data_IF_767960678953
#
_entry.id   IF_767960678953
#
_cell.length_a   1.000
_cell.length_b   1.000
_cell.length_c   1.000
_cell.angle_alpha   90.00
_cell.angle_beta   90.00
_cell.angle_gamma   90.00
#
_symmetry.space_group_name_H-M   'P 1'
#
loop_
_entity.id
_entity.type
_entity.pdbx_description
1 polymer ?
#
# COMPACT_ATOMS: atom_id res chain seq x y z
N UNK A 1 -18.53 -15.19 -3.22
CA UNK A 1 -16.98 -14.51 -3.77
C UNK A 1 -16.24 -14.08 -3.18
N UNK A 2 -16.21 -13.87 -1.68
CA UNK A 2 -14.58 -13.54 -1.06
C UNK A 2 -13.45 -14.48 -1.42
N UNK A 3 -14.18 -15.59 -0.67
CA UNK A 3 -13.48 -17.01 -1.23
C UNK A 3 -12.71 -17.30 -2.56
N UNK A 4 -13.67 -17.23 -3.57
CA UNK A 4 -12.66 -16.99 -4.76
C UNK A 4 -12.26 -16.28 -5.07
N UNK A 5 -12.05 -15.16 -4.81
CA UNK A 5 -11.28 -13.36 -5.12
C UNK A 5 -10.21 -14.32 -4.21
N UNK A 6 -9.93 -14.84 -3.14
CA UNK A 6 -8.90 -14.82 -2.13
C UNK A 6 -7.87 -15.67 -2.77
N UNK A 7 -9.21 -16.78 -3.31
CA UNK A 7 -8.34 -18.20 -4.22
C UNK A 7 -7.27 -17.40 -5.49
N UNK A 8 -8.09 -16.83 -5.80
CA UNK A 8 -8.16 -16.31 -7.66
C UNK A 8 -6.29 -15.29 -7.17
N UNK A 9 -6.69 -14.19 -5.99
CA UNK A 9 -5.20 -13.67 -5.70
C UNK A 9 -4.03 -14.45 -5.24
N UNK A 10 -4.52 -15.74 -4.92
CA UNK A 10 -3.34 -16.59 -4.11
C UNK A 10 -2.51 -17.60 -5.14
N UNK A 11 -3.76 -18.12 -5.96
CA UNK A 11 -3.42 -19.02 -7.53
C UNK A 11 -2.83 -18.11 -8.63
N UNK A 12 -1.48 -17.36 -8.77
CA UNK A 12 -0.90 -16.77 -9.45
C UNK A 12 -1.12 -15.81 -9.76
N UNK A 13 -1.94 -14.82 -8.28
CA UNK A 13 -2.52 -13.46 -8.96
C UNK A 13 -3.17 -13.23 -10.03
N UNK A 14 -4.06 -14.04 -10.46
CA UNK A 14 -4.85 -14.34 -12.09
C UNK A 14 -6.02 -12.70 -11.88
N UNK A 15 -5.69 -12.29 -12.68
CA UNK A 15 -6.17 -11.12 -13.37
C UNK A 15 -7.75 -10.97 -12.90
N UNK A 16 -8.09 -12.05 -13.37
CA UNK A 16 -9.64 -12.36 -12.69
C UNK A 16 -10.19 -11.52 -11.61
N UNK A 17 -9.58 -11.61 -10.57
CA UNK A 17 -9.78 -10.91 -9.31
C UNK A 17 -10.17 -9.80 -8.99
N UNK A 18 -9.92 -8.70 -9.97
CA UNK A 18 -10.71 -7.70 -10.62
C UNK A 18 -12.11 -8.25 -10.80
N UNK A 19 -12.42 -9.04 -11.46
CA UNK A 19 -13.90 -9.37 -11.91
C UNK A 19 -14.70 -9.42 -10.85
N UNK A 20 -14.12 -9.93 -9.60
CA UNK A 20 -14.80 -10.60 -8.07
C UNK A 20 -15.16 -9.26 -7.88
N UNK A 21 -14.12 -7.76 -7.74
CA UNK A 21 -14.02 -6.63 -7.21
C UNK A 21 -15.16 -5.98 -7.62
N UNK A 22 -14.98 -6.22 -9.52
CA UNK A 22 -16.64 -5.62 -9.83
C UNK A 22 -17.91 -5.86 -9.93
N UNK A 23 -17.68 -7.31 -9.93
CA UNK A 23 -18.97 -8.38 -9.70
C UNK A 23 -19.90 -7.67 -8.32
N UNK A 24 -18.30 -7.65 -6.87
CA UNK A 24 -19.35 -6.95 -5.59
C UNK A 24 -19.51 -5.72 -5.46
N UNK A 25 -18.89 -4.78 -6.16
CA UNK A 25 -19.39 -3.50 -6.02
C UNK A 25 -20.54 -3.46 -6.74
N UNK A 26 -21.24 -3.79 -8.20
CA UNK A 26 -22.31 -3.71 -8.69
C UNK A 26 -23.72 -4.80 -7.84
N UNK A 27 -23.03 -6.09 -7.05
CA UNK A 27 -23.67 -6.18 -5.86
C UNK A 27 -24.41 -5.22 -5.12
N UNK A 28 -23.56 -4.98 -4.01
CA UNK A 28 -23.48 -3.38 -3.05
C UNK A 28 -24.30 -2.43 -3.46
N UNK A 29 -24.10 -1.99 -4.88
CA UNK A 29 -24.97 -1.05 -5.34
C UNK A 29 -26.91 -1.48 -5.56
N UNK A 30 -27.11 -2.59 -6.46
CA UNK A 30 -27.98 -3.14 -6.48
C UNK A 30 -28.90 -3.41 -5.04
N UNK A 31 -28.22 -4.00 -4.05
CA UNK A 31 -28.54 -3.70 -2.54
C UNK A 31 -28.65 -2.78 -1.77
N UNK A 32 -28.12 -1.48 -2.41
CA UNK A 32 -28.11 0.02 -1.79
C UNK A 32 -29.63 0.41 -2.61
N UNK A 33 -29.89 0.18 -3.78
CA UNK A 33 -30.88 0.45 -4.62
C UNK A 33 -32.06 -0.20 -4.05
N UNK A 34 -31.89 -1.09 -3.87
CA UNK A 34 -33.82 -2.00 -3.68
C UNK A 34 -34.18 -1.65 -1.90
N UNK A 35 -33.28 -0.66 -1.12
CA UNK A 35 -33.67 -0.56 0.26
C UNK A 35 -33.96 -2.06 0.86
N UNK A 36 -32.98 -2.86 0.84
CA UNK A 36 -32.93 -4.13 1.54
C UNK A 36 -32.61 -3.96 2.83
N UNK A 37 -33.67 -3.93 3.71
CA UNK A 37 -33.25 -3.40 5.25
C UNK A 37 -31.54 -3.76 5.62
N UNK A 38 -31.09 -2.50 5.79
CA UNK A 38 -29.98 -2.45 6.33
C UNK A 38 -29.76 -4.12 7.78
N UNK A 39 -29.39 -4.42 7.43
CA UNK A 39 -29.78 -5.54 8.86
C UNK A 39 -28.96 -5.81 9.79
N UNK A 40 -29.50 -4.56 10.63
CA UNK A 40 -28.50 -4.11 11.21
C UNK A 40 -28.12 -4.36 12.80
N UNK A 41 -28.68 -5.62 12.59
CA UNK A 41 -29.10 -6.80 14.11
C UNK A 41 -28.89 -8.73 12.79
N UNK A 42 -28.97 -8.80 12.17
CA UNK A 42 -28.71 -9.97 11.62
C UNK A 42 -27.24 -10.20 11.32
N UNK A 43 -27.16 -11.51 11.53
CA UNK A 43 -25.38 -11.61 11.11
C UNK A 43 -25.05 -11.48 9.74
N UNK A 44 -25.80 -11.59 9.12
CA UNK A 44 -26.02 -11.57 6.77
C UNK A 44 -25.59 -9.71 6.88
N UNK A 45 -25.96 -9.09 7.80
CA UNK A 45 -25.64 -7.46 7.71
C UNK A 45 -24.78 -7.33 7.54
N UNK A 46 -23.94 -7.96 9.29
CA UNK A 46 -22.50 -7.51 9.28
C UNK A 46 -21.36 -8.39 8.46
N UNK A 47 -21.84 -9.35 8.00
CA UNK A 47 -21.19 -10.33 6.94
C UNK A 47 -21.09 -9.42 5.48
N UNK A 48 -22.04 -9.03 5.23
CA UNK A 48 -22.33 -7.86 3.81
C UNK A 48 -21.24 -6.74 3.91
N UNK A 49 -21.52 -5.74 5.44
CA UNK A 49 -20.87 -4.74 5.68
C UNK A 49 -19.36 -5.30 5.48
N UNK A 50 -18.85 -6.13 5.89
CA UNK A 50 -17.65 -6.88 6.18
C UNK A 50 -17.32 -7.50 5.05
N UNK A 51 -17.97 -7.30 4.25
CA UNK A 51 -17.43 -8.10 2.53
C UNK A 51 -17.29 -6.60 2.04
N UNK A 52 -18.43 -5.45 2.07
CA UNK A 52 -18.19 -4.50 1.15
C UNK A 52 -16.69 -3.49 1.72
N UNK A 53 -16.22 -3.79 2.90
CA UNK A 53 -15.26 -3.27 3.61
C UNK A 53 -14.31 -3.73 2.92
N UNK A 54 -13.75 -5.11 3.02
CA UNK A 54 -12.88 -6.23 2.15
C UNK A 54 -12.50 -5.58 1.00
N UNK A 55 -13.80 -5.54 0.21
CA UNK A 55 -13.57 -5.07 -1.36
C UNK A 55 -13.63 -3.74 -1.18
N UNK A 56 -13.64 -3.14 -0.39
CA UNK A 56 -13.20 -1.52 -1.26
C UNK A 56 -11.98 -1.57 -0.43
N UNK A 57 -11.51 -2.47 0.47
CA UNK A 57 -10.09 -2.33 1.01
C UNK A 57 -9.15 -2.95 -0.34
N UNK A 58 -9.24 -3.88 -0.50
CA UNK A 58 -8.41 -4.74 -1.85
C UNK A 58 -8.09 -3.90 -2.98
N UNK A 59 -9.62 -2.63 -3.60
CA UNK A 59 -9.64 -1.58 -4.29
C UNK A 59 -8.53 -0.30 -3.95
N UNK A 60 -8.70 -0.09 -2.65
CA UNK A 60 -7.67 0.67 -2.27
C UNK A 60 -6.32 0.90 -2.27
N UNK A 61 -5.92 -0.44 -1.90
CA UNK A 61 -4.76 -0.99 -1.48
C UNK A 61 -3.65 -1.08 -2.94
N UNK A 62 -4.75 -1.94 -3.88
CA UNK A 62 -3.91 -2.30 -5.50
C UNK A 62 -3.74 -1.31 -5.91
N UNK A 63 -4.97 -0.19 -5.56
CA UNK A 63 -4.35 1.05 -6.89
C UNK A 63 -2.90 1.79 -6.39
N UNK A 64 -2.64 1.35 -5.19
CA UNK A 64 -1.29 2.69 -4.64
C UNK A 64 -0.07 1.54 -5.15
N UNK A 65 -0.41 0.60 -5.97
CA UNK A 65 1.02 0.00 -7.01
C UNK A 65 0.78 0.79 -8.20
N UNK A 66 -1.18 0.34 -8.80
CA UNK A 66 -1.33 0.79 -10.29
C UNK A 66 -1.47 1.95 -11.00
N UNK A 67 -1.98 2.79 -9.77
CA UNK A 67 -2.49 4.20 -9.71
C UNK A 67 -4.05 4.40 -10.52
N UNK A 68 -4.94 3.07 -10.85
CA UNK A 68 -5.75 2.68 -11.25
C UNK A 68 -7.49 3.72 -11.06
N UNK A 69 -8.60 3.80 -11.89
CA UNK A 69 -9.58 4.19 -11.32
C UNK A 69 -10.24 3.69 -10.08
N UNK A 70 -10.67 4.25 -9.44
CA UNK A 70 -11.32 3.71 -7.96
C UNK A 70 -12.30 2.66 -8.49
N UNK A 71 -12.54 1.83 -8.17
CA UNK A 71 -14.01 0.85 -8.29
C UNK A 71 -14.50 0.98 -6.81
N UNK A 72 -14.09 1.17 -5.65
CA UNK A 72 -15.07 1.93 -4.69
C UNK A 72 -14.69 3.11 -3.99
N UNK A 73 -15.38 4.01 -3.99
CA UNK A 73 -15.27 5.11 -3.85
C UNK A 73 -15.08 6.12 -2.80
N UNK A 74 -14.89 7.01 -2.27
CA UNK A 74 -14.53 7.56 -0.92
C UNK A 74 -15.06 7.27 0.18
N UNK A 75 -16.95 6.82 -0.08
CA UNK A 75 -18.05 7.19 0.53
C UNK A 75 -17.54 6.01 1.09
N UNK A 76 -17.02 4.94 1.00
CA UNK A 76 -16.76 3.81 1.84
C UNK A 76 -15.94 3.76 2.99
N UNK A 77 -15.29 5.10 3.24
CA UNK A 77 -14.46 5.10 4.38
C UNK A 77 -14.59 6.49 4.87
N UNK A 78 -15.76 7.10 4.96
CA UNK A 78 -16.20 8.60 5.53
C UNK A 78 -17.45 7.87 6.33
N UNK A 79 -17.85 6.49 6.73
CA UNK A 79 -18.65 6.39 7.56
C UNK A 79 -18.53 7.06 9.25
N UNK A 80 -19.27 7.27 9.61
CA UNK A 80 -18.43 8.02 11.02
C UNK A 80 -18.87 7.07 12.42
N UNK A 81 -19.32 6.10 11.83
CA UNK A 81 -19.07 4.88 12.78
C UNK A 81 -17.70 4.22 12.80
N UNK A 82 -16.68 4.38 13.93
CA UNK A 82 -15.49 3.77 13.71
C UNK A 82 -14.54 4.23 13.07
N UNK A 83 -14.67 5.40 12.39
CA UNK A 83 -13.37 5.49 11.58
C UNK A 83 -12.01 5.94 12.58
N UNK A 84 -12.14 5.75 13.30
CA UNK A 84 -10.54 5.84 14.13
C UNK A 84 -9.99 4.37 14.55
N UNK A 85 -10.97 3.58 14.50
CA UNK A 85 -11.06 2.33 15.18
C UNK A 85 -10.05 1.24 14.34
N UNK A 86 -8.98 0.94 14.34
CA UNK A 86 -7.97 0.11 14.06
C UNK A 86 -8.46 -1.61 13.39
N UNK A 87 -9.19 -1.73 12.30
CA UNK A 87 -9.79 -2.91 11.91
C UNK A 87 -8.24 -3.92 11.50
N UNK A 88 -8.48 -4.89 12.35
CA UNK A 88 -6.75 -5.35 12.76
C UNK A 88 -6.27 -6.23 11.42
N UNK A 89 -7.32 -6.99 10.65
CA UNK A 89 -7.30 -7.56 9.44
C UNK A 89 -6.87 -6.62 8.38
N UNK A 90 -7.22 -5.02 8.30
CA UNK A 90 -6.91 -4.07 7.60
C UNK A 90 -5.47 -3.69 7.85
N UNK A 91 -4.84 -3.62 9.46
CA UNK A 91 -3.63 -3.29 9.49
C UNK A 91 -3.51 -2.01 9.49
N UNK A 92 -4.55 -0.97 10.11
CA UNK A 92 -4.86 0.28 9.67
C UNK A 92 -6.70 0.72 10.00
N UNK A 93 -7.07 2.04 10.01
CA UNK A 93 -7.97 2.54 10.40
C UNK A 93 -9.05 2.73 8.81
N UNK A 94 -10.34 2.83 9.07
CA UNK A 94 -10.86 3.54 7.66
C UNK A 94 -10.88 5.12 7.09
N UNK A 95 -9.99 5.91 8.70
CA UNK A 95 -9.31 6.62 8.36
C UNK A 95 -8.26 6.91 7.85
N UNK A 96 -6.95 5.92 7.76
CA UNK A 96 -6.00 5.62 7.18
C UNK A 96 -6.01 5.25 6.03
N UNK A 97 -7.40 4.47 5.57
CA UNK A 97 -7.77 4.09 4.51
C UNK A 97 -8.27 5.17 3.46
N UNK A 98 -8.81 6.35 3.63
CA UNK A 98 -9.44 7.70 3.68
C UNK A 98 -7.92 8.34 2.69
N UNK A 99 -7.28 8.53 3.79
CA UNK A 99 -5.77 9.37 3.77
C UNK A 99 -5.76 8.33 2.05
N UNK A 100 -5.15 7.07 2.39
CA UNK A 100 -4.53 6.20 1.33
C UNK A 100 -5.47 6.35 -0.33
N UNK A 101 -6.66 6.47 -0.46
CA UNK A 101 -7.31 6.46 -1.20
C UNK A 101 -7.56 8.15 -1.74
N UNK A 102 -7.32 9.17 -0.75
CA UNK A 102 -6.99 10.50 -1.38
C UNK A 102 -5.82 11.30 -1.97
N UNK A 103 -4.87 10.30 -1.60
CA UNK A 103 -3.26 10.39 -1.94
C UNK A 103 -3.52 9.36 -4.12
N UNK A 104 -3.34 8.54 -3.68
CA UNK A 104 -4.00 8.02 -5.24
C UNK A 104 -4.96 8.93 -6.30
N UNK A 105 -5.70 9.46 -5.52
CA UNK A 105 -7.05 10.50 -6.65
C UNK A 105 -5.94 11.82 -7.17
N UNK A 106 -5.41 12.64 -5.92
CA UNK A 106 -4.76 13.60 -5.98
C UNK A 106 -3.90 13.27 -7.10
N UNK A 107 -2.64 12.07 -7.10
CA UNK A 107 -1.44 12.63 -7.87
C UNK A 107 -2.35 12.01 -9.53
N UNK A 108 -3.87 11.27 -9.69
CA UNK A 108 -4.28 10.95 -10.85
C UNK A 108 -4.52 12.07 -11.52
N UNK A 109 -5.23 12.83 -10.54
CA UNK A 109 -5.78 13.82 -10.81
C UNK A 109 -5.02 15.24 -11.61
N UNK A 110 -3.63 15.17 -10.93
CA UNK A 110 -2.36 16.24 -11.28
C UNK A 110 -2.10 15.46 -12.72
N UNK A 111 -1.97 14.25 -13.05
CA UNK A 111 -1.63 13.79 -14.65
C UNK A 111 -2.23 14.58 -15.46
N UNK A 112 -3.93 14.32 -15.27
CA UNK A 112 -4.82 14.60 -16.07
C UNK A 112 -4.59 16.34 -16.37
N UNK A 113 -3.93 17.31 -15.55
CA UNK A 113 -4.07 18.83 -15.42
C UNK A 113 -5.51 19.50 -15.91
N UNK A 114 -6.21 18.93 -14.80
CA UNK A 114 -7.26 19.22 -14.26
C UNK A 114 -7.38 19.94 -12.90
N UNK A 115 -6.20 20.40 -12.65
CA UNK A 115 -6.72 21.30 -11.52
C UNK A 115 -5.00 22.31 -11.46
N UNK A 116 -5.13 23.66 -11.17
CA UNK A 116 -3.87 24.71 -11.05
C UNK A 116 -2.82 23.93 -9.92
N UNK A 117 -1.63 24.12 -10.42
CA UNK A 117 -0.39 23.84 -9.17
C UNK A 117 -0.76 24.43 -7.91
N UNK A 118 -1.23 25.94 -8.05
CA UNK A 118 -1.69 26.61 -6.40
C UNK A 118 -2.79 25.75 -5.62
N UNK A 119 -4.05 25.29 -6.31
CA UNK A 119 -4.75 24.06 -5.85
C UNK A 119 -4.36 23.21 -5.34
N UNK A 120 -3.43 22.31 -6.03
CA UNK A 120 -2.71 21.07 -5.89
C UNK A 120 -2.30 21.36 -4.56
N UNK A 121 -1.12 22.30 -4.70
CA UNK A 121 0.05 22.44 -3.51
C UNK A 121 -0.69 22.68 -2.45
N UNK A 122 -2.23 23.38 -1.70
CA UNK A 122 -2.89 23.62 -1.11
C UNK A 122 -3.66 22.26 -0.73
N UNK A 123 -4.04 21.29 -1.54
CA UNK A 123 -4.30 19.88 -1.55
C UNK A 123 -3.33 18.86 -0.77
N UNK A 124 -2.17 19.06 -1.35
CA UNK A 124 -0.99 18.11 -0.96
C UNK A 124 -0.94 18.83 0.59
N UNK A 125 -0.81 19.66 1.13
CA UNK A 125 -0.64 20.28 2.18
C UNK A 125 -2.25 20.12 3.36
N UNK A 126 -3.05 20.17 3.40
CA UNK A 126 -4.26 19.51 3.36
C UNK A 126 -3.89 18.49 3.97
N UNK A 127 -3.64 17.34 3.08
CA UNK A 127 -3.32 15.76 3.35
C UNK A 127 -2.18 15.40 4.14
N UNK A 128 -0.81 16.14 4.07
CA UNK A 128 -0.22 16.07 4.70
C UNK A 128 -0.35 16.40 6.07
N UNK A 129 -0.96 17.33 6.88
CA UNK A 129 -1.87 17.38 8.27
C UNK A 129 -2.63 16.29 8.34
N UNK A 130 -3.83 16.01 7.35
CA UNK A 130 -4.62 15.12 7.96
C UNK A 130 -3.68 13.20 7.69
N UNK A 131 -2.81 13.15 7.08
CA UNK A 131 -1.82 11.93 7.70
C UNK A 131 -0.82 12.36 8.58
N UNK A 132 -0.70 13.07 8.98
CA UNK A 132 -0.06 13.49 10.55
C UNK A 132 -1.04 13.11 11.69
N UNK A 133 -2.22 13.85 11.40
CA UNK A 133 -3.03 13.56 12.59
C UNK A 133 -3.63 12.17 12.30
N UNK A 134 -3.53 11.30 11.86
CA UNK A 134 -4.25 9.84 11.49
C UNK A 134 -3.41 9.47 11.71
N UNK A 135 -1.75 9.06 11.60
CA UNK A 135 -0.97 8.66 12.20
C UNK A 135 -0.82 9.14 13.59
N UNK A 136 -0.89 9.89 14.27
CA UNK A 136 -1.23 10.01 15.38
C UNK A 136 -1.87 9.67 16.53
N UNK A 137 -3.31 9.38 15.79
CA UNK A 137 -4.29 8.70 16.87
C UNK A 137 -3.66 7.39 17.42
N UNK A 138 -3.40 7.22 18.91
CA UNK A 138 -2.89 6.21 19.48
C UNK A 138 -4.14 5.23 20.52
N UNK A 139 -4.74 5.89 19.86
CA UNK A 139 -6.23 5.56 21.13
C UNK A 139 -7.02 4.25 21.38
N UNK A 140 -6.76 3.35 19.87
CA UNK A 140 -6.88 2.15 19.40
C UNK A 140 -5.93 0.83 19.52
N UNK A 141 -5.17 1.49 19.91
CA UNK A 141 -3.54 1.21 19.64
C UNK A 141 -3.13 -0.18 20.80
N UNK A 142 -3.09 0.65 21.97
CA UNK A 142 -2.74 0.25 23.49
C UNK A 142 -2.86 -0.99 23.57
N UNK A 143 -4.56 -1.38 23.12
CA UNK A 143 -4.89 -2.69 23.51
C UNK A 143 -4.96 -3.69 22.70
N UNK A 144 -4.09 -3.59 21.58
CA UNK A 144 -3.55 -4.44 20.49
C UNK A 144 -2.56 -5.23 21.06
N UNK A 145 -2.54 -6.18 20.30
CA UNK A 145 -0.93 -6.45 20.49
C UNK A 145 0.27 -6.55 19.97
N UNK A 146 1.50 -6.40 20.97
CA UNK A 146 2.71 -5.31 19.94
C UNK A 146 2.83 -5.81 18.45
N UNK A 147 2.96 -6.77 18.79
CA UNK A 147 3.31 -7.05 16.29
C UNK A 147 2.01 -6.36 15.97
N UNK A 148 0.90 -6.22 16.59
CA UNK A 148 -0.28 -5.79 15.05
C UNK A 148 -0.37 -4.34 15.58
N UNK A 149 0.09 -3.72 17.04
CA UNK A 149 0.77 -2.21 17.19
C UNK A 149 1.88 -1.80 15.67
N UNK A 150 2.83 -2.65 16.02
CA UNK A 150 4.01 -2.51 14.89
C UNK A 150 3.34 -2.53 13.26
N UNK A 151 2.65 -3.84 13.07
CA UNK A 151 2.18 -3.24 11.59
C UNK A 151 1.31 -2.22 11.81
N UNK A 152 0.52 -1.99 12.50
CA UNK A 152 -0.09 -0.67 12.36
C UNK A 152 1.22 0.88 12.08
N UNK A 153 2.27 0.75 12.67
CA UNK A 153 2.65 1.82 12.87
C UNK A 153 3.72 1.35 11.48
N UNK A 154 4.05 0.16 10.71
CA UNK A 154 4.68 0.25 9.40
C UNK A 154 4.19 0.43 8.80
N UNK A 155 2.10 0.16 8.84
CA UNK A 155 1.43 0.60 7.54
C UNK A 155 1.62 2.51 7.30
N UNK A 156 1.37 2.93 8.96
CA UNK A 156 1.51 4.36 9.04
C UNK A 156 2.84 4.75 8.44
N UNK A 157 3.87 4.72 9.00
CA UNK A 157 5.25 5.04 7.77
C UNK A 157 5.70 4.68 6.11
N UNK A 158 4.80 3.54 5.88
CA UNK A 158 5.01 3.39 4.67
C UNK A 158 3.81 3.92 3.71
N UNK A 159 2.85 4.84 4.11
CA UNK A 159 1.70 5.54 3.83
C UNK A 159 2.38 7.00 3.61
N UNK A 160 3.84 7.33 4.65
CA UNK A 160 4.37 8.74 4.37
C UNK A 160 5.09 8.50 3.54
N UNK A 161 5.91 7.64 2.83
CA UNK A 161 6.78 6.89 1.63
C UNK A 161 6.23 7.28 0.52
N UNK A 162 4.55 6.76 0.55
CA UNK A 162 3.97 6.73 -0.75
C UNK A 162 3.32 7.89 -1.10
N UNK A 163 3.15 8.65 0.20
CA UNK A 163 2.66 10.41 -0.34
C UNK A 163 3.71 11.09 -0.94
N UNK A 164 4.71 11.22 -0.58
CA UNK A 164 5.90 11.97 -0.23
C UNK A 164 6.87 11.42 -1.89
N UNK A 165 6.57 10.15 -2.01
CA UNK A 165 7.01 9.87 -3.78
C UNK A 165 5.94 9.85 -4.36
N UNK A 166 4.23 10.20 -4.44
CA UNK A 166 3.92 10.22 -5.35
C UNK A 166 3.19 11.91 -5.62
N UNK A 167 3.22 12.31 -4.50
CA UNK A 167 2.66 14.21 -4.42
C UNK A 167 3.73 15.12 -3.85
N UNK A 168 5.05 14.54 -3.83
CA UNK A 168 5.95 15.90 -3.22
C UNK A 168 7.31 15.37 -4.67
N UNK A 169 7.13 14.30 -5.38
CA UNK A 169 8.20 13.96 -6.73
C UNK A 169 9.01 13.25 -6.07
N UNK A 170 9.09 13.48 -4.65
CA UNK A 170 10.47 11.87 -4.39
C UNK A 170 10.81 11.10 -4.16
N UNK A 171 11.34 10.80 -4.88
CA UNK A 171 12.48 9.54 -5.26
C UNK A 171 13.19 8.78 -4.55
N UNK A 172 13.70 7.59 -4.61
CA UNK A 172 14.50 6.57 -3.87
C UNK A 172 15.61 7.41 -2.85
N UNK A 173 16.40 8.28 -3.81
CA UNK A 173 18.05 8.69 -3.53
C UNK A 173 17.46 10.64 -2.43
N UNK A 174 16.49 10.74 -2.21
CA UNK A 174 15.53 11.60 -1.58
C UNK A 174 15.59 11.20 0.39
N UNK A 175 16.46 12.14 1.16
CA UNK A 175 17.32 11.85 2.25
C UNK A 175 15.64 11.54 2.93
N UNK A 176 14.66 11.33 2.99
CA UNK A 176 13.75 11.47 4.00
C UNK A 176 12.90 10.34 3.54
N UNK A 177 13.23 10.04 1.90
CA UNK A 177 12.89 8.38 1.28
C UNK A 177 13.82 7.34 2.55
N UNK A 178 14.92 7.71 2.18
CA UNK A 178 15.70 6.61 2.80
C UNK A 178 15.55 6.50 3.51
N UNK A 179 15.11 7.69 4.72
CA UNK A 179 15.18 7.59 6.19
C UNK A 179 14.23 6.23 6.32
N UNK A 180 13.09 7.10 5.91
CA UNK A 180 11.50 6.50 5.83
C UNK A 180 11.96 4.83 5.59
N UNK A 181 12.30 4.03 4.51
CA UNK A 181 12.79 3.41 3.89
C UNK A 181 13.28 2.19 4.78
N UNK A 182 14.58 2.71 5.09
CA UNK A 182 15.56 2.34 6.39
C UNK A 182 14.56 1.62 7.23
N UNK A 183 13.27 2.48 7.96
CA UNK A 183 12.86 2.00 9.30
C UNK A 183 12.06 1.48 8.85
N UNK A 184 11.25 1.43 7.68
CA UNK A 184 10.27 0.33 7.20
C UNK A 184 10.45 -1.04 7.26
N UNK A 185 12.17 -1.03 6.62
CA UNK A 185 12.63 -3.12 6.39
C UNK A 185 13.36 -3.37 7.77
N UNK A 186 14.05 -2.15 8.34
CA UNK A 186 14.07 -2.83 9.74
C UNK A 186 13.09 -3.42 10.82
N UNK A 187 11.59 -2.40 10.73
CA UNK A 187 10.58 -2.78 11.27
C UNK A 187 10.18 -3.96 10.55
N UNK A 188 10.43 -4.58 9.33
CA UNK A 188 9.82 -5.67 9.23
C UNK A 188 10.53 -7.02 9.20
N UNK A 189 11.79 -6.86 9.41
CA UNK A 189 12.69 -7.61 9.80
C UNK A 189 12.41 -7.91 10.99
N UNK A 190 12.50 -7.32 12.02
CA UNK A 190 11.89 -7.38 13.54
C UNK A 190 11.10 -8.45 13.41
N UNK A 191 9.83 -7.99 12.68
CA UNK A 191 8.57 -8.59 12.93
C UNK A 191 8.58 -10.37 12.34
N UNK A 192 9.13 -10.27 11.16
CA UNK A 192 9.61 -11.59 10.41
C UNK A 192 10.27 -12.44 11.69
N UNK A 193 11.18 -11.99 11.95
CA UNK A 193 12.34 -12.52 13.29
C UNK A 193 10.75 -13.12 14.57
N UNK A 194 10.09 -12.46 14.87
CA UNK A 194 9.15 -12.51 15.88
C UNK A 194 8.19 -13.30 15.18
N UNK A 195 7.90 -13.89 14.00
CA UNK A 195 7.13 -14.94 13.25
C UNK A 195 5.85 -14.08 13.21
N UNK A 196 5.60 -13.11 12.89
CA UNK A 196 4.60 -12.19 11.93
C UNK A 196 4.85 -11.59 10.95
N UNK A 197 3.67 -12.58 9.83
CA UNK A 197 3.96 -12.14 8.73
C UNK A 197 2.97 -11.10 7.99
N UNK A 198 1.84 -10.95 9.12
CA UNK A 198 0.54 -10.80 8.68
C UNK A 198 0.41 -8.91 8.35
N UNK A 199 0.75 -8.93 7.14
CA UNK A 199 0.17 -6.96 6.60
C UNK A 199 1.03 -6.43 6.09
N UNK A 200 2.12 -7.35 6.04
CA UNK A 200 3.39 -6.60 6.01
C UNK A 200 3.59 -6.79 4.54
N UNK A 201 2.82 -7.39 3.73
CA UNK A 201 3.13 -6.83 1.90
C UNK A 201 2.85 -5.61 1.67
N UNK A 202 2.23 -4.82 2.01
CA UNK A 202 2.02 -2.97 0.92
C UNK A 202 2.93 -2.52 1.72
N UNK A 203 3.71 -2.41 2.79
CA UNK A 203 4.79 -2.23 3.69
C UNK A 203 5.74 -2.37 2.95
N UNK A 204 6.00 -3.77 3.05
CA UNK A 204 7.79 -4.43 2.35
C UNK A 204 7.77 -3.69 0.41
N UNK A 205 6.38 -4.03 0.09
CA UNK A 205 6.60 -3.35 -1.44
C UNK A 205 6.86 -1.98 -1.77
N UNK A 206 6.33 -1.27 -0.73
CA UNK A 206 6.50 0.18 -0.72
C UNK A 206 8.13 0.69 -0.42
N UNK A 207 8.47 0.18 0.59
CA UNK A 207 10.19 -0.25 1.00
C UNK A 207 10.60 -0.72 -0.29
N UNK A 208 10.72 -1.86 -0.65
CA UNK A 208 11.34 -2.38 -1.38
C UNK A 208 11.58 -1.41 -2.99
N UNK A 209 10.56 -1.05 -3.74
CA UNK A 209 10.54 -0.40 -4.67
C UNK A 209 10.53 0.88 -4.64
N UNK A 210 11.05 1.94 -3.27
CA UNK A 210 11.79 2.76 -3.00
C UNK A 210 13.10 2.72 -2.20
N UNK A 211 13.72 1.45 -2.67
CA UNK A 211 14.82 1.54 -2.33
C UNK A 211 15.94 1.99 -3.60
N UNK A 212 16.65 2.92 -2.70
CA UNK A 212 17.76 3.21 -3.23
C UNK A 212 19.25 2.24 -4.01
N UNK A 213 19.05 2.27 -5.17
CA UNK A 213 20.05 1.42 -5.79
C UNK A 213 21.43 1.95 -5.23
N UNK A 214 22.24 3.18 -5.13
CA UNK A 214 23.61 3.58 -4.74
C UNK A 214 24.07 3.34 -3.68
N UNK A 215 22.86 3.12 -2.40
CA UNK A 215 23.17 3.35 -1.10
C UNK A 215 22.64 1.84 -0.09
N UNK A 216 22.19 1.10 -1.17
CA UNK A 216 21.30 -0.03 -0.38
C UNK A 216 22.49 -1.33 0.33
N UNK A 217 23.45 -1.67 0.13
CA UNK A 217 24.98 -2.27 1.31
C UNK A 217 24.65 -2.12 2.72
N UNK A 218 24.26 -1.21 2.73
CA UNK A 218 24.58 -0.69 4.28
C UNK A 218 23.83 -0.14 5.53
N UNK A 219 22.20 -0.93 4.83
CA UNK A 219 20.84 -0.38 5.46
C UNK A 219 20.78 -1.25 6.60
N UNK A 220 21.16 -2.14 7.38
CA UNK A 220 21.16 -2.68 8.30
C UNK A 220 22.46 -4.18 8.51
N UNK A 221 22.57 -3.63 9.82
CA UNK A 221 23.73 -4.74 10.72
C UNK A 221 23.16 -5.72 11.32
N UNK A 222 23.47 -6.72 10.34
CA UNK A 222 22.99 -8.19 11.03
C UNK A 222 23.94 -8.64 12.34
N UNK A 223 23.59 -8.66 13.49
CA UNK A 223 23.90 -8.66 14.52
C UNK A 223 24.38 -10.29 15.15
N UNK A 224 23.88 -11.13 13.94
CA UNK A 224 24.60 -12.13 14.24
C UNK A 224 26.20 -12.73 13.43
N UNK A 225 26.17 -12.06 12.20
CA UNK A 225 27.32 -11.70 10.83
C UNK A 225 28.37 -10.85 11.38
N UNK A 226 27.93 -9.96 12.05
CA UNK A 226 28.92 -9.08 12.36
C UNK A 226 29.23 -7.81 10.70
N UNK A 227 27.87 -7.94 9.96
CA UNK A 227 28.08 -7.61 8.59
C UNK A 227 26.96 -6.80 8.47
N UNK A 228 27.16 -5.68 7.36
CA UNK A 228 25.34 -5.08 6.79
C UNK A 228 25.45 -5.69 5.53
N UNK A 229 23.72 -6.23 5.76
CA UNK A 229 23.14 -6.54 4.86
C UNK A 229 22.64 -5.70 3.98
N UNK A 230 22.69 -6.28 2.39
CA UNK A 230 22.23 -5.14 1.15
C UNK A 230 20.77 -5.26 1.64
N UNK A 231 20.38 -3.76 1.37
CA UNK A 231 17.98 -3.78 1.31
C UNK A 231 17.78 -4.74 0.51
N UNK A 232 18.26 -4.86 -0.46
CA UNK A 232 17.91 -5.99 -1.53
C UNK A 232 18.05 -7.43 -1.00
N UNK A 233 19.03 -7.96 -0.08
CA UNK A 233 19.30 -8.68 0.32
C UNK A 233 18.03 -9.17 1.24
N UNK A 234 18.09 -8.16 2.14
CA UNK A 234 16.90 -8.52 3.40
C UNK A 234 15.67 -8.59 2.51
N UNK A 235 15.18 -7.45 1.69
CA UNK A 235 13.78 -7.59 0.61
C UNK A 235 13.56 -9.13 0.48
N UNK A 236 14.50 -9.62 -0.46
CA UNK A 236 14.28 -10.99 -1.09
C UNK A 236 14.32 -11.91 0.44
N UNK A 237 14.83 -12.10 1.19
CA UNK A 237 15.11 -12.99 2.23
C UNK A 237 13.54 -12.85 2.87
N UNK A 238 13.28 -11.74 3.25
CA UNK A 238 11.91 -11.47 3.96
C UNK A 238 10.74 -11.67 3.23
N UNK A 239 10.78 -11.85 1.91
CA UNK A 239 9.70 -12.06 0.77
C UNK A 239 9.68 -13.91 0.85
N UNK A 240 10.80 -14.31 0.54
CA UNK A 240 10.86 -15.79 1.08
C UNK A 240 10.35 -16.36 2.14
N UNK A 241 10.81 -15.63 3.56
CA UNK A 241 9.91 -16.29 4.97
C UNK A 241 8.78 -16.06 4.69
N UNK A 242 7.89 -14.88 3.97
CA UNK A 242 6.44 -14.88 3.96
C UNK A 242 5.85 -15.96 3.15
N UNK A 243 6.92 -16.62 2.13
CA UNK A 243 5.93 -17.97 1.53
C UNK A 243 5.09 -18.89 2.39
N UNK A 244 4.04 -18.96 2.08
CA UNK A 244 3.36 -19.92 3.05
C UNK A 244 2.78 -19.38 4.18
N UNK A 245 3.09 -17.94 4.78
CA UNK A 245 2.10 -17.53 5.47
C UNK A 245 1.95 -16.05 5.63
N UNK A 246 1.58 -15.75 4.10
CA UNK A 246 0.55 -14.82 3.85
C UNK A 246 -0.45 -14.99 3.04
N UNK A 247 -1.75 -14.07 2.69
CA UNK A 247 -2.66 -14.56 2.09
C UNK A 247 -2.35 -13.53 1.08
N UNK A 248 -1.33 -13.32 0.10
CA UNK A 248 -1.01 -12.41 -0.97
C UNK A 248 0.05 -13.69 -2.01
N UNK A 249 0.01 -12.83 -3.13
CA UNK A 249 1.02 -13.66 -4.56
C UNK A 249 2.34 -12.72 -4.12
N UNK A 250 3.04 -13.41 -3.36
CA UNK A 250 4.51 -13.12 -3.09
C UNK A 250 5.87 -13.37 -4.32
N UNK A 251 4.89 -14.47 -4.95
CA UNK A 251 5.39 -14.51 -5.90
C UNK A 251 5.66 -13.86 -7.11
N UNK A 252 4.96 -13.29 -7.85
CA UNK A 252 4.26 -12.24 -8.51
C UNK A 252 4.65 -10.71 -7.92
N UNK A 253 4.66 -10.50 -6.32
CA UNK A 253 5.15 -9.17 -5.98
C UNK A 253 6.58 -9.07 -5.90
N UNK A 254 7.54 -9.97 -5.65
CA UNK A 254 8.88 -10.35 -5.83
C UNK A 254 9.45 -10.04 -7.59
N UNK A 255 8.64 -10.66 -8.02
CA UNK A 255 8.31 -10.59 -9.47
C UNK A 255 8.67 -9.16 -10.00
N UNK A 256 7.74 -8.59 -9.36
CA UNK A 256 7.77 -6.99 -10.00
C UNK A 256 8.20 -6.12 -9.39
N UNK A 257 8.87 -6.21 -8.34
CA UNK A 257 9.89 -5.58 -7.32
C UNK A 257 11.26 -5.88 -8.25
N UNK A 258 11.33 -7.18 -8.75
CA UNK A 258 12.97 -7.39 -9.31
C UNK A 258 12.98 -6.46 -10.78
N UNK A 259 11.68 -6.28 -11.31
CA UNK A 259 11.61 -5.88 -12.62
C UNK A 259 11.66 -3.81 -12.27
N UNK A 260 11.39 -3.34 -11.03
CA UNK A 260 11.49 -2.24 -10.95
C UNK A 260 13.11 -2.18 -10.67
N UNK A 261 13.48 -2.72 -9.88
CA UNK A 261 14.69 -2.40 -9.72
C UNK A 261 15.93 -2.45 -10.97
N UNK A 262 15.40 -3.77 -11.88
CA UNK A 262 16.48 -3.86 -13.18
C UNK A 262 16.13 -2.59 -13.78
N UNK A 263 15.05 -2.19 -14.23
CA UNK A 263 14.74 -0.99 -14.58
C UNK A 263 15.45 0.49 -14.48
N UNK A 264 15.29 0.42 -13.14
CA UNK A 264 16.06 1.39 -12.59
C UNK A 264 17.93 1.50 -12.55
N UNK A 265 18.05 0.54 -12.14
CA UNK A 265 19.50 -0.12 -12.45
C UNK A 265 19.93 0.31 -14.18
N UNK A 266 19.32 -0.06 -15.16
CA UNK A 266 19.83 0.42 -16.24
C UNK A 266 19.19 1.52 -16.90
N UNK A 267 18.82 2.23 -15.85
CA UNK A 267 18.14 3.70 -16.10
C UNK A 267 19.45 4.72 -15.66
N UNK A 268 19.94 4.10 -14.40
CA UNK A 268 21.16 4.89 -13.97
C UNK A 268 22.56 4.82 -14.48
N UNK A 269 22.86 3.72 -15.29
CA UNK A 269 23.51 3.51 -16.29
C UNK A 269 23.50 4.55 -17.67
N UNK A 270 22.29 5.28 -17.83
CA UNK A 270 22.29 6.49 -18.90
C UNK A 270 23.50 7.00 -18.70
N UNK A 271 23.55 7.91 -19.72
CA UNK A 271 24.95 8.99 -19.95
C UNK A 271 23.49 10.59 -19.88
N UNK A 272 22.03 10.15 -19.97
CA UNK A 272 21.38 11.41 -19.17
C UNK A 272 19.74 10.43 -18.73
N UNK A 273 20.13 10.26 -17.58
CA UNK A 273 18.55 9.68 -16.92
C UNK A 273 17.84 10.74 -17.01
N UNK A 274 17.19 11.98 -16.93
CA UNK A 274 16.43 12.51 -17.08
C UNK A 274 15.62 12.97 -18.32
N UNK A 275 16.14 11.99 -19.64
CA UNK A 275 15.72 12.40 -21.00
C UNK A 275 14.48 11.50 -21.25
N UNK A 276 13.99 10.67 -20.52
CA UNK A 276 12.68 9.94 -20.49
C UNK A 276 11.80 9.92 -20.18
N UNK A 277 11.84 10.91 -18.75
CA UNK A 277 10.52 10.18 -17.52
C UNK A 277 9.69 11.72 -17.88
N UNK A 278 9.90 12.84 -18.92
CA UNK A 278 8.83 13.95 -19.08
C UNK A 278 8.81 14.08 -17.72
N UNK A 279 7.34 14.64 -17.38
CA UNK A 279 6.42 15.25 -16.06
C UNK A 279 6.37 14.04 -15.31
N UNK A 280 6.30 13.09 -15.29
CA UNK A 280 6.29 11.59 -14.65
C UNK A 280 7.09 11.86 -13.66
N UNK A 281 6.37 11.78 -12.69
CA UNK A 281 7.31 11.17 -10.99
C UNK A 281 7.54 9.97 -11.08
N UNK A 282 8.71 9.61 -10.42
CA UNK A 282 9.33 8.13 -10.26
C UNK A 282 8.50 7.30 -10.03
N UNK A 283 7.59 6.80 -9.03
CA UNK A 283 6.74 6.00 -9.14
C UNK A 283 6.22 5.81 -10.51
N UNK A 284 5.57 7.01 -11.00
CA UNK A 284 4.92 6.59 -12.03
C UNK A 284 5.38 6.16 -12.87
N UNK A 285 6.85 6.40 -13.14
CA UNK A 285 7.44 6.27 -14.40
C UNK A 285 8.24 4.70 -14.24
N UNK A 286 8.62 4.32 -12.77
CA UNK A 286 9.27 2.94 -12.80
C UNK A 286 8.40 1.45 -12.18
N UNK A 287 7.71 2.13 -11.31
CA UNK A 287 6.43 1.05 -10.56
C UNK A 287 5.65 0.84 -11.09
N UNK A 288 4.37 1.93 -11.77
CA UNK A 288 3.11 1.72 -11.76
C UNK A 288 2.75 1.18 -12.85
N UNK A 289 3.80 1.15 -14.40
CA UNK A 289 3.46 0.13 -15.63
C UNK A 289 3.33 -1.29 -15.24
N UNK A 290 4.64 -1.81 -14.16
CA UNK A 290 4.16 -2.90 -13.70
C UNK A 290 3.46 -3.92 -13.25
N UNK A 291 2.70 -2.97 -12.43
CA UNK A 291 1.95 -3.56 -11.15
C UNK A 291 0.43 -3.66 -11.21
N UNK A 292 0.13 -4.34 -12.93
CA UNK A 292 -0.95 -4.20 -12.93
C UNK A 292 -1.76 -5.47 -12.36
N UNK A 293 -2.82 -4.83 -11.92
CA UNK A 293 -3.71 -6.49 -11.07
C UNK A 293 -2.41 -6.70 -10.08
N UNK A 294 -1.99 -6.02 -9.26
CA UNK A 294 -1.24 -6.68 -8.57
C UNK A 294 -1.88 -6.27 -6.92
N UNK A 295 -2.12 -7.36 -6.42
CA UNK A 295 -2.66 -7.38 -4.87
C UNK A 295 -1.46 -7.12 -4.02
N UNK A 296 -1.67 -6.25 -2.51
CA UNK A 296 -0.69 -5.69 -1.83
C UNK A 296 -1.61 -5.63 -0.57
N UNK A 297 -2.99 -5.64 -0.62
CA UNK A 297 -3.98 -5.72 0.65
C UNK A 297 -3.45 -6.45 1.48
#
# INVERSE_FOLDING_TARGET
MMFLCLYEILDNGDYRWVFHLKASQNFMRKRQQLALPSCDNTGFGSLAVFAERYFAFQDVISRTACGNSPIFGLEYWQRPDHADDIDAWMGCSPAMASVIFKITELARTRNRNSMSQKEYDVQVEELDRELAVVSSNVTAVEAMDENVRRSVDLKKTSVQVYFHCLLRDANPSTPEVIRLVTKVLESIHNLIQQGSAAGLLFPLFVAAVELDPLQDETIFLHEGLGTYLSGRQLVLEILDAMVGSSLANIERTKAVILKVWRMRDLHTQRESPLVGMGDANDWNYFVSPYTQNLNLA
#
